data_IF_688532247457
#
_entry.id   IF_688532247457
#
_cell.length_a   1.000
_cell.length_b   1.000
_cell.length_c   1.000
_cell.angle_alpha   90.00
_cell.angle_beta   90.00
_cell.angle_gamma   90.00
#
_symmetry.space_group_name_H-M   'P 1'
#
loop_
_entity.id
_entity.type
_entity.pdbx_description
1 polymer ?
#
# COMPACT_ATOMS: atom_id res chain seq x y z
N UNK A 1 0.93 9.41 1.83
CA UNK A 1 1.16 8.80 0.68
C UNK A 1 2.15 9.13 0.38
N UNK A 2 3.26 8.61 0.06
CA UNK A 2 4.49 8.61 -0.71
C UNK A 2 4.63 8.41 -1.97
N UNK A 3 5.10 9.25 -2.89
CA UNK A 3 5.39 8.87 -4.55
C UNK A 3 6.74 9.38 -4.65
N UNK A 4 8.15 8.24 -5.30
CA UNK A 4 9.73 8.37 -5.40
C UNK A 4 9.72 8.82 -4.07
N UNK A 5 9.59 8.53 -3.07
CA UNK A 5 9.88 9.25 -1.45
C UNK A 5 9.78 10.14 -1.14
N UNK A 6 9.05 10.88 -2.08
CA UNK A 6 8.12 12.53 -1.62
C UNK A 6 6.86 12.29 -0.72
N UNK A 7 6.64 12.47 0.18
CA UNK A 7 5.46 12.69 1.13
C UNK A 7 4.58 13.76 -0.07
N UNK A 8 3.42 13.12 -0.19
CA UNK A 8 2.09 14.09 -1.53
C UNK A 8 0.99 14.38 -0.08
N UNK A 9 0.69 13.92 0.50
CA UNK A 9 -0.96 13.41 1.56
C UNK A 9 -0.55 13.11 2.53
N UNK A 10 -0.65 13.57 3.78
CA UNK A 10 -1.33 12.78 5.23
C UNK A 10 -1.94 13.33 5.39
N UNK A 11 -3.02 12.36 6.78
CA UNK A 11 -4.39 12.65 7.45
C UNK A 11 -4.29 11.81 8.71
N UNK A 12 -4.87 12.40 9.49
CA UNK A 12 -4.99 12.34 10.76
C UNK A 12 -6.23 11.54 10.97
N UNK A 13 -7.09 12.22 10.10
CA UNK A 13 -8.64 11.45 9.90
C UNK A 13 -8.60 9.65 10.13
N UNK A 14 -7.39 9.60 9.03
CA UNK A 14 -7.09 7.95 8.47
C UNK A 14 -7.02 7.26 10.16
N UNK A 15 -7.77 6.65 10.89
CA UNK A 15 -7.71 5.98 11.95
C UNK A 15 -8.16 4.12 11.63
N UNK A 16 -8.55 4.15 11.03
CA UNK A 16 -8.77 2.59 10.28
C UNK A 16 -7.56 1.48 10.25
N UNK A 17 -7.05 0.80 11.00
CA UNK A 17 -5.32 -0.12 10.85
C UNK A 17 -5.97 -1.03 10.18
N UNK A 18 -5.17 -1.91 9.01
CA UNK A 18 -5.79 -2.77 8.34
C UNK A 18 -6.03 -4.30 9.70
N UNK A 19 -5.46 -4.30 10.83
CA UNK A 19 -5.77 -5.19 11.31
C UNK A 19 -7.48 -4.86 11.15
N UNK A 20 -8.00 -4.32 11.88
CA UNK A 20 -9.62 -3.89 11.63
C UNK A 20 -10.24 -4.42 11.17
N UNK A 21 -9.64 -5.34 9.90
CA UNK A 21 -10.60 -6.10 9.05
C UNK A 21 -10.56 -7.19 8.96
N UNK A 22 -9.80 -7.66 10.34
CA UNK A 22 -9.86 -9.41 10.54
C UNK A 22 -9.32 -10.11 9.67
N UNK A 23 -9.84 -11.59 9.50
CA UNK A 23 -9.11 -12.54 8.71
C UNK A 23 -9.53 -12.38 7.21
N UNK A 24 -8.72 -11.47 6.29
CA UNK A 24 -9.10 -11.22 4.83
C UNK A 24 -8.52 -12.59 4.10
N UNK A 25 -9.75 -13.21 3.05
CA UNK A 25 -9.36 -14.09 2.29
C UNK A 25 -9.08 -14.36 0.69
N UNK A 26 -8.71 -12.64 0.40
CA UNK A 26 -9.25 -11.92 -1.06
C UNK A 26 -8.26 -10.90 -1.13
N UNK A 27 -6.49 -11.24 -0.97
CA UNK A 27 -5.41 -10.76 -0.95
C UNK A 27 -5.25 -10.53 -2.54
N UNK A 28 -5.15 -9.80 -3.37
CA UNK A 28 -4.44 -9.92 -4.49
C UNK A 28 -4.00 -8.74 -4.98
N UNK A 29 -2.57 -9.12 -5.95
CA UNK A 29 -2.31 -7.64 -6.70
C UNK A 29 -2.83 -7.69 -8.14
N UNK A 30 -3.11 -6.31 -7.75
CA UNK A 30 -3.48 -6.08 -9.45
C UNK A 30 -5.11 -6.08 -9.72
N UNK A 31 -5.63 -6.80 -8.63
CA UNK A 31 -7.40 -6.99 -8.87
C UNK A 31 -8.24 -6.88 -7.68
N UNK A 32 -9.32 -6.49 -8.40
CA UNK A 32 -10.53 -6.02 -6.99
C UNK A 32 -11.04 -7.44 -6.39
N UNK A 33 -11.58 -7.06 -5.01
CA UNK A 33 -12.24 -8.27 -4.37
C UNK A 33 -13.72 -8.43 -5.14
N UNK A 34 -14.35 -6.68 -5.42
CA UNK A 34 -15.04 -6.87 -6.08
C UNK A 34 -15.42 -7.56 -8.01
N UNK A 35 -16.06 -8.50 -8.22
CA UNK A 35 -16.20 -9.10 -9.33
C UNK A 35 -16.37 -7.95 -10.82
N UNK A 36 -17.00 -7.23 -10.78
CA UNK A 36 -16.95 -6.22 -11.61
C UNK A 36 -16.09 -5.14 -12.14
N UNK A 37 -14.65 -4.33 -11.36
CA UNK A 37 -13.88 -3.84 -11.56
C UNK A 37 -12.83 -4.40 -12.04
N UNK A 38 -12.23 -3.64 -13.10
CA UNK A 38 -11.21 -3.92 -13.67
C UNK A 38 -9.87 -4.36 -13.77
N UNK A 39 -9.07 -4.85 -13.68
CA UNK A 39 -7.98 -5.35 -13.16
C UNK A 39 -6.88 -4.57 -13.64
N UNK A 40 -5.90 -4.50 -12.51
CA UNK A 40 -4.63 -3.41 -13.38
C UNK A 40 -3.95 -4.43 -14.45
N UNK A 41 -3.94 -2.91 -15.23
CA UNK A 41 -3.30 -3.33 -16.85
C UNK A 41 -1.64 -2.37 -16.78
N UNK A 42 -0.80 -3.34 -16.04
CA UNK A 42 0.24 -3.05 -15.93
C UNK A 42 1.23 -3.98 -15.11
N UNK A 43 2.44 -3.80 -15.07
CA UNK A 43 3.95 -4.24 -14.84
C UNK A 43 3.89 -4.22 -13.02
N UNK A 44 4.01 -4.82 -11.81
CA UNK A 44 4.28 -4.93 -10.50
C UNK A 44 5.91 -5.78 -10.81
N UNK A 45 6.70 -4.60 -10.58
CA UNK A 45 8.03 -5.45 -10.74
C UNK A 45 8.44 -5.93 -9.09
N UNK A 46 8.02 -5.17 -8.09
CA UNK A 46 8.36 -5.59 -6.41
C UNK A 46 7.65 -4.80 -5.19
N UNK A 47 7.00 -5.62 -4.76
CA UNK A 47 6.14 -5.57 -3.60
C UNK A 47 6.71 -5.86 -2.25
N UNK A 48 6.30 -5.29 -1.04
CA UNK A 48 6.70 -5.44 0.20
C UNK A 48 5.56 -5.13 0.99
N UNK A 49 5.18 -5.48 2.38
CA UNK A 49 4.51 -5.61 3.09
C UNK A 49 5.01 -5.56 4.46
N UNK A 50 4.95 -4.54 5.39
CA UNK A 50 5.62 -4.58 6.58
C UNK A 50 4.71 -4.44 7.70
N UNK A 51 5.21 -5.03 9.18
CA UNK A 51 4.44 -5.00 10.30
C UNK A 51 3.77 -3.75 11.13
N UNK A 52 5.05 -2.54 10.44
CA UNK A 52 4.78 -1.69 11.06
C UNK A 52 4.83 -0.13 10.26
N UNK A 53 5.09 0.73 10.94
CA UNK A 53 4.88 1.96 9.83
C UNK A 53 6.32 2.54 9.76
N UNK A 54 7.06 2.84 8.69
CA UNK A 54 8.02 2.83 8.09
C UNK A 54 8.17 4.59 8.54
N UNK A 55 8.95 4.96 8.82
CA UNK A 55 9.52 6.24 8.89
C UNK A 55 10.50 6.92 7.33
N UNK A 56 9.70 8.26 7.40
CA UNK A 56 10.23 8.79 6.05
C UNK A 56 11.51 9.09 5.79
N UNK A 57 12.44 8.37 6.36
CA UNK A 57 14.02 7.67 5.94
C UNK A 57 13.74 6.87 5.55
N UNK A 58 12.85 5.84 6.07
CA UNK A 58 13.47 4.52 5.53
C UNK A 58 12.36 4.27 4.22
N UNK A 59 11.62 5.15 3.98
CA UNK A 59 10.70 5.06 2.66
C UNK A 59 11.46 6.12 2.06
N UNK A 60 12.31 6.63 1.71
CA UNK A 60 13.13 7.91 1.01
C UNK A 60 14.19 6.37 1.08
N UNK A 61 15.02 5.72 1.53
CA UNK A 61 15.88 5.04 1.47
C UNK A 61 15.71 4.00 0.41
N UNK A 62 14.32 3.14 0.32
CA UNK A 62 13.59 2.53 -0.44
C UNK A 62 13.03 2.85 -1.88
N UNK A 63 12.72 3.82 -1.63
CA UNK A 63 12.37 4.46 -3.24
C UNK A 63 13.96 4.74 -4.28
N UNK A 64 15.27 4.73 -3.53
CA UNK A 64 16.39 4.91 -3.74
C UNK A 64 17.31 3.54 -4.59
N UNK A 65 16.22 2.89 -4.39
CA UNK A 65 16.89 1.39 -4.68
C UNK A 65 17.29 1.37 -6.51
#
# INVERSE_FOLDING_TARGET
>A
MYINGAEVVSSELITTRPSDLGNTTQNFIGRSQFAVDPYLIGIVDDFRIYDRALSAAEVAALAAQ
#
